data_IF_835049903924
#
_entry.id   IF_835049903924
#
_cell.length_a   1.000
_cell.length_b   1.000
_cell.length_c   1.000
_cell.angle_alpha   90.00
_cell.angle_beta   90.00
_cell.angle_gamma   90.00
#
_symmetry.space_group_name_H-M   'P 1'
#
loop_
_entity.id
_entity.type
_entity.pdbx_description
1 polymer ?
#
# COMPACT_ATOMS: atom_id res chain seq x y z
N UNK A 1 -3.57 1.27 6.10
CA UNK A 1 -3.90 2.94 5.47
C UNK A 1 -3.51 4.17 6.11
N UNK A 2 -4.39 4.17 6.99
CA UNK A 2 -4.57 5.69 8.09
C UNK A 2 -3.50 6.30 8.25
N UNK A 3 -2.77 5.18 9.36
CA UNK A 3 -1.55 5.21 10.29
C UNK A 3 -0.09 5.62 9.39
N UNK A 4 -0.40 5.02 8.04
CA UNK A 4 0.74 4.83 7.20
C UNK A 4 0.90 6.27 6.38
N UNK A 5 0.00 5.63 5.55
CA UNK A 5 -0.19 6.37 3.88
C UNK A 5 -0.83 7.46 4.23
N UNK A 6 -1.88 8.24 4.98
CA UNK A 6 -2.47 9.32 5.39
C UNK A 6 -1.36 10.46 5.83
N UNK A 7 -0.36 9.96 6.72
CA UNK A 7 1.47 10.81 7.17
C UNK A 7 1.89 10.75 6.00
N UNK A 8 2.19 9.64 5.26
CA UNK A 8 3.20 9.58 4.80
C UNK A 8 2.89 10.78 3.44
N UNK A 9 1.26 10.62 3.11
CA UNK A 9 1.42 11.74 1.83
C UNK A 9 1.41 13.93 2.63
N UNK A 10 0.67 13.61 3.74
CA UNK A 10 1.12 14.93 4.54
C UNK A 10 2.60 15.66 4.43
N UNK A 11 3.56 14.50 4.30
CA UNK A 11 5.11 14.67 5.10
C UNK A 11 5.49 14.94 2.98
N UNK A 12 4.76 14.43 2.37
CA UNK A 12 5.56 14.22 1.11
C UNK A 12 6.53 12.99 0.79
N UNK A 13 6.39 12.32 1.31
CA UNK A 13 6.92 10.37 1.15
C UNK A 13 6.34 10.05 -0.07
N UNK A 14 7.37 9.34 -0.57
CA UNK A 14 6.72 8.07 -1.21
C UNK A 14 6.31 6.80 -0.52
N UNK A 15 5.43 5.57 -0.62
CA UNK A 15 4.43 5.30 0.02
C UNK A 15 4.07 4.22 -1.07
N UNK A 16 4.07 2.58 -0.14
CA UNK A 16 3.82 1.79 -1.10
C UNK A 16 3.07 0.95 0.07
N UNK A 17 1.51 0.52 -0.53
CA UNK A 17 0.69 -0.11 -0.14
C UNK A 17 0.61 -1.62 -0.03
N UNK A 18 1.07 -2.67 1.15
CA UNK A 18 0.92 -3.83 0.92
C UNK A 18 -0.83 -4.47 1.28
N UNK A 19 -1.60 -4.61 0.36
CA UNK A 19 -3.07 -4.28 0.59
C UNK A 19 -2.93 -6.23 0.59
N UNK A 20 -2.80 -6.61 2.27
CA UNK A 20 -3.04 -7.98 2.46
C UNK A 20 -4.25 -8.70 2.34
N UNK A 21 -5.31 -8.18 2.55
CA UNK A 21 -6.66 -8.20 2.67
C UNK A 21 -7.75 -8.19 1.42
N UNK A 22 -6.22 -8.26 0.05
CA UNK A 22 -7.00 -7.90 -1.42
C UNK A 22 -8.42 -8.75 -1.96
N UNK A 23 -8.35 -9.42 -1.09
CA UNK A 23 -9.23 -10.98 -1.70
C UNK A 23 -10.56 -10.71 -0.69
N UNK A 24 -10.61 -10.17 0.36
CA UNK A 24 -11.84 -10.00 1.69
C UNK A 24 -12.56 -9.12 1.47
N UNK A 25 -13.68 -8.85 1.24
CA UNK A 25 -14.99 -8.07 1.25
C UNK A 25 -14.83 -7.47 2.82
N UNK A 26 -15.05 -6.04 2.63
CA UNK A 26 -14.98 -5.17 4.20
C UNK A 26 -13.71 -4.88 4.47
N UNK A 27 -13.62 -3.58 5.58
CA UNK A 27 -12.34 -3.16 6.31
C UNK A 27 -11.84 -4.24 6.89
N UNK A 28 -12.15 -5.31 7.54
CA UNK A 28 -12.02 -5.62 8.39
C UNK A 28 -11.92 -4.79 10.21
N UNK A 29 -11.23 -4.83 10.55
CA UNK A 29 -11.41 -3.76 12.22
C UNK A 29 -11.21 -2.12 11.75
N UNK A 30 -11.08 -1.61 10.54
CA UNK A 30 -10.58 -0.26 9.78
C UNK A 30 -12.02 0.09 9.30
N UNK A 31 -12.22 1.57 10.20
CA UNK A 31 -13.40 2.12 10.23
C UNK A 31 -13.55 2.66 8.33
N UNK A 32 -14.88 3.06 7.72
CA UNK A 32 -14.60 3.50 6.27
C UNK A 32 -14.09 4.64 6.03
N UNK A 33 -12.77 4.65 5.29
CA UNK A 33 -11.76 5.41 5.29
C UNK A 33 -12.07 6.89 5.18
N UNK A 34 -13.33 7.66 5.02
CA UNK A 34 -13.39 9.00 3.98
C UNK A 34 -12.97 8.99 2.86
N UNK A 35 -11.66 9.65 2.81
CA UNK A 35 -11.15 9.67 1.33
C UNK A 35 -10.08 8.64 1.69
N UNK A 36 -10.07 7.85 0.70
CA UNK A 36 -8.64 6.69 0.22
C UNK A 36 -6.79 7.67 0.44
N UNK A 37 -6.26 7.75 1.11
CA UNK A 37 -4.54 8.01 1.17
C UNK A 37 -4.49 7.90 -0.34
N UNK A 38 -3.70 8.57 -1.24
CA UNK A 38 -2.83 8.38 -2.41
C UNK A 38 -1.53 7.20 -1.87
N UNK A 39 -1.09 6.64 -3.07
CA UNK A 39 -0.38 5.54 -3.06
C UNK A 39 0.74 5.58 -4.13
N UNK A 40 2.13 5.50 -4.06
CA UNK A 40 2.71 5.55 -5.30
C UNK A 40 3.40 3.90 -5.56
N UNK A 41 2.85 2.97 -5.03
CA UNK A 41 3.22 1.66 -5.22
C UNK A 41 2.15 0.73 -4.63
N UNK A 42 1.82 -0.20 -5.38
CA UNK A 42 0.63 -1.31 -4.60
C UNK A 42 1.18 -3.15 -4.67
N UNK A 43 1.12 -3.37 -3.57
CA UNK A 43 1.51 -4.80 -3.78
C UNK A 43 0.60 -6.07 -3.06
N UNK A 44 0.18 -7.08 -3.14
CA UNK A 44 -0.60 -7.72 -2.85
C UNK A 44 0.26 -8.59 -1.17
N UNK A 45 1.54 -8.69 -1.69
CA UNK A 45 2.48 -9.14 -0.24
C UNK A 45 3.84 -8.74 -0.52
N UNK A 46 4.09 -8.76 0.76
CA UNK A 46 5.78 -8.29 0.61
C UNK A 46 6.53 -8.50 -0.40
N UNK A 47 6.52 -10.86 -0.86
CA UNK A 47 6.89 -11.22 -1.79
C UNK A 47 6.58 -10.37 -3.25
N UNK A 48 5.35 -10.06 -2.99
CA UNK A 48 5.35 -9.63 -5.09
C UNK A 48 6.51 -8.20 -5.16
N UNK A 49 6.20 -7.28 -4.21
CA UNK A 49 7.63 -6.25 -3.78
C UNK A 49 8.43 -6.63 -4.06
N UNK A 50 9.26 -7.77 -3.74
CA UNK A 50 10.69 -7.87 -3.27
C UNK A 50 10.83 -8.65 -4.99
N UNK A 51 10.01 -9.31 -5.38
CA UNK A 51 10.13 -9.80 -7.04
C UNK A 51 10.06 -8.60 -8.00
N UNK A 52 8.99 -7.92 -8.02
CA UNK A 52 9.34 -6.36 -9.23
C UNK A 52 10.13 -5.33 -8.70
N UNK A 53 11.20 -5.39 -7.27
CA UNK A 53 12.27 -5.27 -7.39
C UNK A 53 13.42 -5.83 -7.96
N UNK A 54 13.09 -6.98 -8.06
CA UNK A 54 14.51 -7.81 -8.44
C UNK A 54 14.10 -7.88 -10.49
N UNK A 55 12.75 -7.78 -10.44
CA UNK A 55 12.49 -7.34 -11.89
C UNK A 55 13.03 -6.25 -12.61
N UNK A 56 13.15 -4.98 -11.86
CA UNK A 56 12.97 -3.53 -11.86
C UNK A 56 14.57 -3.61 -12.76
N UNK A 57 15.89 -4.48 -11.41
CA UNK A 57 16.74 -4.52 -11.18
C UNK A 57 17.54 -5.38 -12.43
N UNK A 58 16.93 -5.92 -12.90
CA UNK A 58 17.21 -6.99 -14.34
C UNK A 58 17.10 -6.13 -15.82
N UNK A 59 16.35 -5.52 -16.07
CA UNK A 59 16.31 -3.88 -16.88
C UNK A 59 17.45 -3.31 -17.23
#
# INVERSE_FOLDING_TARGET
>A
MFHDHAPANRHGLKNCWIYRRHADEGFGATMHPGDMPHYDFRFTSMADMVEAHRAELAG
#
